data_IF_498954249021
#
_entry.id   IF_498954249021
#
_cell.length_a   1.000
_cell.length_b   1.000
_cell.length_c   1.000
_cell.angle_alpha   90.00
_cell.angle_beta   90.00
_cell.angle_gamma   90.00
#
_symmetry.space_group_name_H-M   'P 1'
#
loop_
_entity.id
_entity.type
_entity.pdbx_description
1 polymer ?
#
# COMPACT_ATOMS: atom_id res chain seq x y z
N UNK A 1 -34.84 62.55 55.98
CA UNK A 1 -35.39 61.58 55.06
C UNK A 1 -35.73 61.60 53.59
N UNK A 2 -35.09 60.76 52.93
CA UNK A 2 -35.16 60.41 51.63
C UNK A 2 -33.80 61.28 50.60
N UNK A 3 -33.19 60.48 50.38
CA UNK A 3 -32.26 59.25 49.82
C UNK A 3 -32.60 59.66 48.34
N UNK A 4 -32.33 60.31 47.36
CA UNK A 4 -32.47 60.72 45.87
C UNK A 4 -30.79 59.95 45.78
N UNK A 5 -30.24 58.84 45.59
CA UNK A 5 -29.38 58.93 44.79
C UNK A 5 -29.64 59.05 43.31
N UNK A 6 -28.01 60.37 43.03
CA UNK A 6 -27.89 60.48 41.53
C UNK A 6 -27.39 59.55 40.96
N UNK A 7 -28.19 58.84 40.38
CA UNK A 7 -27.43 57.58 39.22
C UNK A 7 -26.27 58.15 38.78
N UNK A 8 -25.41 57.59 39.07
CA UNK A 8 -24.14 57.85 38.83
C UNK A 8 -23.26 56.76 37.36
N UNK A 9 -23.52 57.49 36.10
CA UNK A 9 -23.62 56.09 34.75
C UNK A 9 -22.38 55.62 35.21
N UNK A 10 -21.94 54.17 35.45
CA UNK A 10 -21.03 53.40 34.95
C UNK A 10 -20.18 53.76 33.65
N UNK A 11 -19.14 52.96 33.22
CA UNK A 11 -18.45 53.40 32.14
C UNK A 11 -18.99 52.59 30.79
N UNK A 12 -19.69 51.38 31.65
CA UNK A 12 -21.02 50.27 30.16
C UNK A 12 -22.02 51.42 30.18
N UNK A 13 -22.73 51.88 30.91
CA UNK A 13 -23.86 52.51 30.63
C UNK A 13 -23.50 53.66 29.43
N UNK A 14 -22.18 54.73 29.26
CA UNK A 14 -22.41 55.27 28.71
C UNK A 14 -21.94 54.88 27.08
N UNK A 15 -21.45 53.36 26.61
CA UNK A 15 -21.36 52.76 25.48
C UNK A 15 -22.60 51.92 25.14
N UNK A 16 -23.71 52.39 25.42
CA UNK A 16 -24.81 51.76 24.99
C UNK A 16 -25.88 52.42 23.65
N UNK A 17 -25.59 53.61 23.36
CA UNK A 17 -25.89 54.57 22.75
C UNK A 17 -24.76 54.81 21.25
N UNK A 18 -23.83 54.07 21.06
CA UNK A 18 -23.16 54.38 20.08
C UNK A 18 -23.48 52.90 19.12
N UNK A 19 -24.38 53.14 17.86
CA UNK A 19 -24.54 52.62 17.21
C UNK A 19 -22.63 52.95 16.12
N UNK A 20 -22.11 51.62 16.86
CA UNK A 20 -21.02 51.00 16.07
C UNK A 20 -20.90 50.35 14.78
N UNK A 21 -20.56 51.03 13.86
CA UNK A 21 -20.99 50.14 12.54
C UNK A 21 -19.98 49.11 12.74
N UNK A 22 -20.71 47.68 12.98
CA UNK A 22 -20.33 46.04 13.04
C UNK A 22 -19.98 45.86 12.43
N UNK A 23 -18.72 46.02 11.69
CA UNK A 23 -17.99 45.43 10.42
C UNK A 23 -17.43 43.81 11.17
N UNK A 24 -18.42 42.58 10.49
CA UNK A 24 -17.82 41.37 10.90
C UNK A 24 -17.10 40.84 9.91
N UNK A 25 -15.21 40.36 10.04
CA UNK A 25 -14.71 40.28 9.57
C UNK A 25 -14.69 38.46 10.01
N UNK A 26 -15.19 38.36 8.68
CA UNK A 26 -15.35 36.52 9.34
C UNK A 26 -14.24 35.84 8.02
N UNK A 27 -12.68 35.47 9.01
CA UNK A 27 -11.49 34.80 8.57
C UNK A 27 -11.53 32.98 8.43
N UNK A 28 -11.74 32.94 6.91
CA UNK A 28 -11.46 31.52 6.43
C UNK A 28 -10.00 31.10 6.81
N UNK A 29 -9.81 30.11 7.74
CA UNK A 29 -8.52 29.96 7.58
C UNK A 29 -8.24 29.16 6.89
N UNK A 30 -7.07 29.63 5.70
CA UNK A 30 -6.73 28.45 4.77
C UNK A 30 -6.59 27.11 4.77
N UNK A 31 -7.81 26.24 4.17
CA UNK A 31 -7.99 24.95 3.89
C UNK A 31 -6.94 24.80 3.81
N UNK A 32 -5.80 23.79 4.52
CA UNK A 32 -4.55 23.24 3.63
C UNK A 32 -5.15 22.32 2.09
N UNK A 33 -4.75 22.86 1.29
CA UNK A 33 -4.95 22.09 -0.24
C UNK A 33 -4.77 20.67 0.11
N UNK A 34 -5.99 20.11 0.23
CA UNK A 34 -5.87 18.61 0.26
C UNK A 34 -5.06 18.50 -1.24
N UNK A 35 -3.96 17.47 -1.36
CA UNK A 35 -3.76 17.24 -2.30
C UNK A 35 -4.96 16.06 -3.16
N UNK A 36 -5.54 17.27 -4.14
CA UNK A 36 -6.75 16.08 -4.51
C UNK A 36 -5.95 14.84 -4.62
N UNK A 37 -6.98 13.61 -3.81
CA UNK A 37 -6.31 12.17 -4.08
C UNK A 37 -7.02 12.63 -5.90
N UNK A 38 -5.56 12.69 -6.36
CA UNK A 38 -5.54 12.14 -7.31
C UNK A 38 -6.79 10.75 -7.37
N UNK A 39 -7.65 10.84 -7.72
CA UNK A 39 -8.92 10.08 -8.71
C UNK A 39 -7.72 9.62 -9.20
N UNK A 40 -7.10 8.61 -9.67
CA UNK A 40 -6.94 7.66 -10.78
C UNK A 40 -8.14 8.09 -11.33
N UNK A 41 -8.13 9.14 -12.32
CA UNK A 41 -9.20 9.08 -13.54
C UNK A 41 -8.43 8.04 -14.55
N UNK A 42 -9.33 6.69 -15.24
CA UNK A 42 -8.60 6.00 -15.70
C UNK A 42 -8.48 6.32 -16.54
N UNK A 43 -7.91 7.63 -17.46
CA UNK A 43 -7.35 7.84 -18.74
C UNK A 43 -6.49 6.63 -19.83
N UNK A 44 -7.33 5.43 -19.59
CA UNK A 44 -6.88 4.47 -19.93
C UNK A 44 -8.10 3.75 -20.99
N UNK A 45 -9.09 5.01 -21.49
CA UNK A 45 -9.49 4.81 -23.01
C UNK A 45 -8.51 5.18 -24.04
N UNK A 46 -7.44 4.15 -23.69
CA UNK A 46 -6.94 4.17 -25.47
C UNK A 46 -7.51 3.40 -25.80
N UNK A 47 -8.35 4.52 -27.46
CA UNK A 47 -8.98 4.13 -28.53
C UNK A 47 -8.11 3.05 -29.25
N UNK A 48 -8.94 1.87 -29.14
CA UNK A 48 -8.45 0.76 -29.77
C UNK A 48 -8.38 0.78 -31.05
N UNK A 49 -7.18 1.27 -31.77
CA UNK A 49 -6.88 1.75 -32.79
C UNK A 49 -6.13 -0.04 -33.62
N UNK A 50 -6.91 -0.65 -33.93
CA UNK A 50 -6.75 -1.35 -35.56
C UNK A 50 -5.10 -1.46 -36.11
N UNK A 51 -4.63 -2.50 -34.56
CA UNK A 51 -3.31 -3.12 -34.44
C UNK A 51 -3.58 -4.20 -33.57
N UNK A 52 -4.20 -5.14 -33.35
CA UNK A 52 -4.63 -6.38 -32.69
C UNK A 52 -3.32 -7.50 -32.53
N UNK A 53 -1.49 -6.55 -32.26
CA UNK A 53 -0.63 -6.98 -31.21
C UNK A 53 -0.57 -6.83 -30.17
N UNK A 54 -1.20 -8.10 -30.06
CA UNK A 54 -0.79 -8.41 -27.89
C UNK A 54 -0.06 -8.34 -27.37
N UNK A 55 0.47 -7.14 -27.22
CA UNK A 55 1.94 -6.58 -26.13
C UNK A 55 1.50 -7.10 -24.89
N UNK A 56 2.61 -8.69 -25.36
CA UNK A 56 2.75 -9.95 -23.99
C UNK A 56 3.27 -8.96 -22.63
N UNK A 57 3.55 -8.38 -22.65
CA UNK A 57 4.17 -7.17 -21.42
C UNK A 57 3.01 -6.51 -20.70
N UNK A 58 1.98 -5.64 -21.67
CA UNK A 58 0.95 -5.34 -21.34
C UNK A 58 0.13 -6.14 -21.02
N UNK A 59 -0.27 -6.77 -21.40
CA UNK A 59 -1.79 -8.09 -21.01
C UNK A 59 -0.90 -8.73 -19.92
N UNK A 60 0.04 -8.77 -19.21
CA UNK A 60 0.82 -9.38 -18.07
C UNK A 60 0.49 -8.64 -16.95
N UNK A 61 0.63 -6.96 -17.29
CA UNK A 61 0.57 -6.24 -16.25
C UNK A 61 -1.09 -5.79 -16.19
N UNK A 62 -2.39 -6.02 -16.92
CA UNK A 62 -3.26 -6.01 -16.71
C UNK A 62 -3.94 -7.54 -15.98
N UNK A 63 -3.17 -8.40 -16.74
CA UNK A 63 -3.61 -9.88 -15.60
C UNK A 63 -3.18 -9.51 -13.98
N UNK A 64 -2.30 -8.93 -13.57
CA UNK A 64 -1.90 -8.41 -12.56
C UNK A 64 -2.72 -7.80 -12.24
N UNK A 65 -3.27 -6.77 -12.39
CA UNK A 65 -3.76 -5.77 -12.09
C UNK A 65 -5.83 -6.15 -11.69
N UNK A 66 -5.73 -6.90 -12.57
CA UNK A 66 -6.99 -7.69 -12.23
C UNK A 66 -7.01 -9.08 -11.02
N UNK A 67 -6.09 -9.56 -11.11
CA UNK A 67 -5.40 -10.66 -9.74
C UNK A 67 -5.61 -9.49 -8.82
N UNK A 68 -5.10 -8.56 -8.47
CA UNK A 68 -5.18 -8.12 -7.17
C UNK A 68 -6.37 -6.77 -6.94
N UNK A 69 -7.12 -7.33 -7.50
CA UNK A 69 -8.69 -6.97 -7.34
C UNK A 69 -9.41 -7.67 -6.54
N UNK A 70 -9.40 -8.89 -6.26
CA UNK A 70 -9.80 -10.00 -5.41
C UNK A 70 -8.97 -10.33 -4.00
N UNK A 71 -7.71 -9.11 -3.59
CA UNK A 71 -7.26 -9.67 -2.17
C UNK A 71 -7.63 -8.54 -1.36
N UNK A 72 -7.23 -9.50 -0.16
CA UNK A 72 -7.41 -8.56 0.99
C UNK A 72 -6.75 -7.35 0.85
N UNK A 73 -6.89 -6.25 2.00
CA UNK A 73 -6.23 -4.95 2.07
C UNK A 73 -4.92 -4.94 1.74
N UNK A 74 -4.39 -5.64 3.08
CA UNK A 74 -2.79 -6.02 3.72
C UNK A 74 -2.14 -6.63 2.03
N UNK A 75 -2.57 -7.91 1.85
CA UNK A 75 -1.96 -8.23 0.47
C UNK A 75 -2.22 -7.16 -0.99
N UNK A 76 -3.09 -6.63 -1.10
CA UNK A 76 -4.24 -5.84 -2.07
C UNK A 76 -2.48 -4.58 -1.73
N UNK A 77 -2.13 -3.89 -0.76
CA UNK A 77 -0.67 -2.69 -0.93
C UNK A 77 0.34 -3.96 -0.91
N UNK A 78 0.80 -5.17 -0.75
CA UNK A 78 1.81 -5.73 -0.70
C UNK A 78 2.40 -5.94 -1.96
N UNK A 79 0.89 -6.20 -2.97
CA UNK A 79 0.77 -6.68 -4.61
C UNK A 79 1.47 -5.34 -5.65
N UNK A 80 0.80 -4.39 -4.85
CA UNK A 80 1.23 -2.58 -5.51
C UNK A 80 2.62 -2.75 -5.48
N UNK A 81 3.06 -2.54 -4.20
CA UNK A 81 4.53 -2.34 -3.80
C UNK A 81 5.24 -3.05 -4.96
N UNK A 82 4.72 -4.52 -5.48
CA UNK A 82 5.95 -5.25 -6.05
C UNK A 82 5.56 -4.97 -7.55
N UNK A 83 4.55 -4.57 -7.67
CA UNK A 83 4.12 -4.19 -9.62
C UNK A 83 4.67 -2.98 -9.65
N UNK A 84 4.64 -1.84 -8.77
CA UNK A 84 5.69 -0.62 -8.81
C UNK A 84 6.66 -1.12 -8.98
N UNK A 85 7.61 -1.65 -8.45
CA UNK A 85 9.35 -1.73 -8.20
C UNK A 85 8.84 -2.79 -9.94
N UNK A 86 8.52 -3.25 -10.01
CA UNK A 86 8.63 -4.08 -11.25
C UNK A 86 9.23 -3.12 -12.85
N UNK A 87 7.85 -2.02 -12.60
CA UNK A 87 7.98 -1.35 -13.41
C UNK A 87 8.88 0.09 -13.25
N UNK A 88 10.09 -0.40 -12.66
CA UNK A 88 11.47 0.23 -11.92
C UNK A 88 10.81 1.55 -10.91
N UNK A 89 9.93 1.72 -10.24
CA UNK A 89 9.54 2.39 -8.49
C UNK A 89 10.79 1.96 -7.77
N UNK A 90 11.52 2.95 -6.91
CA UNK A 90 12.18 2.68 -6.00
C UNK A 90 11.42 2.13 -4.64
N UNK A 91 11.89 0.58 -4.26
CA UNK A 91 11.12 0.28 -2.87
C UNK A 91 11.42 1.13 -1.99
N UNK A 92 10.40 0.92 -0.87
CA UNK A 92 10.05 1.52 0.36
C UNK A 92 11.18 0.97 1.58
N UNK A 93 11.58 2.29 1.93
CA UNK A 93 12.68 2.61 2.73
C UNK A 93 12.50 1.09 4.13
N UNK A 94 13.57 0.49 4.06
CA UNK A 94 13.61 -0.47 5.75
C UNK A 94 13.53 0.73 6.63
N UNK A 95 13.20 -0.11 7.89
CA UNK A 95 13.06 0.57 9.44
C UNK A 95 14.72 0.26 9.32
N UNK A 96 15.08 1.35 10.61
CA UNK A 96 16.59 1.44 11.03
C UNK A 96 16.54 0.05 12.07
N UNK A 97 17.59 -0.76 12.08
CA UNK A 97 17.94 -1.14 12.91
C UNK A 97 18.54 -1.46 13.71
N UNK A 98 19.40 -1.95 14.64
CA UNK A 98 20.88 -2.22 14.97
C UNK A 98 21.48 -3.29 14.52
N UNK A 99 22.90 -3.32 13.85
CA UNK A 99 23.30 -3.66 12.68
C UNK A 99 23.33 -5.17 13.50
N UNK A 100 23.68 -5.30 15.03
CA UNK A 100 24.33 -6.49 15.59
C UNK A 100 22.87 -7.81 15.90
N UNK A 101 21.98 -6.78 16.31
CA UNK A 101 20.36 -7.61 15.98
C UNK A 101 20.17 -7.81 14.55
N UNK A 102 20.19 -6.83 13.05
CA UNK A 102 20.14 -7.29 12.10
C UNK A 102 20.56 -8.45 11.71
N UNK A 103 21.93 -8.92 11.74
CA UNK A 103 23.26 -9.91 11.85
C UNK A 103 22.65 -10.71 12.24
N UNK A 104 21.72 -11.21 13.47
CA UNK A 104 21.30 -12.77 14.42
C UNK A 104 19.89 -12.52 13.68
N UNK A 105 19.23 -11.80 13.09
CA UNK A 105 17.85 -12.03 12.48
C UNK A 105 18.27 -12.61 10.99
N UNK A 106 19.13 -12.21 10.12
CA UNK A 106 19.63 -12.78 9.36
C UNK A 106 20.14 -14.23 9.26
N UNK A 107 20.81 -14.61 10.72
CA UNK A 107 21.47 -15.79 10.61
C UNK A 107 20.35 -16.75 10.68
N UNK A 108 19.48 -16.42 11.98
CA UNK A 108 17.73 -16.92 12.16
C UNK A 108 17.42 -17.52 11.16
N UNK A 109 17.21 -16.68 10.19
CA UNK A 109 16.10 -16.49 8.68
C UNK A 109 16.75 -17.52 7.85
N UNK A 110 18.54 -17.55 7.96
CA UNK A 110 18.73 -18.57 6.97
C UNK A 110 19.01 -20.25 7.50
N UNK A 111 18.69 -20.06 8.91
CA UNK A 111 18.83 -21.52 9.80
C UNK A 111 17.56 -21.70 9.29
N UNK A 112 15.97 -21.04 9.61
CA UNK A 112 15.11 -21.36 9.22
C UNK A 112 14.71 -21.88 7.64
N UNK A 113 15.47 -21.14 7.01
CA UNK A 113 15.15 -21.69 5.25
C UNK A 113 16.32 -22.64 5.07
N UNK A 114 17.47 -22.99 5.81
CA UNK A 114 18.03 -24.02 5.30
C UNK A 114 17.03 -25.62 6.36
N UNK A 115 16.25 -25.41 7.00
CA UNK A 115 15.58 -26.60 8.29
C UNK A 115 14.31 -26.46 7.26
N UNK A 116 14.16 -25.64 6.94
CA UNK A 116 12.23 -25.70 5.17
C UNK A 116 13.16 -26.74 4.47
N UNK A 117 14.19 -26.52 4.21
CA UNK A 117 14.96 -26.88 2.48
C UNK A 117 15.37 -28.76 3.09
N UNK A 118 15.77 -28.41 4.01
CA UNK A 118 16.16 -30.15 4.42
C UNK A 118 14.63 -30.85 4.91
N UNK A 119 13.75 -30.56 5.85
CA UNK A 119 12.61 -31.16 6.13
C UNK A 119 11.66 -31.09 4.57
N UNK A 120 12.23 -30.64 3.50
CA UNK A 120 11.32 -30.66 2.10
C UNK A 120 11.92 -31.67 1.55
N UNK A 121 13.36 -31.72 1.85
CA UNK A 121 14.11 -33.04 1.24
C UNK A 121 13.84 -34.50 1.54
N UNK A 122 13.52 -34.30 2.80
CA UNK A 122 13.08 -35.65 3.42
C UNK A 122 11.78 -36.45 2.44
N UNK A 123 11.75 -37.51 2.22
CA UNK A 123 11.39 -38.60 1.67
C UNK A 123 11.03 -38.01 0.07
N UNK A 124 12.54 -37.44 -0.68
CA UNK A 124 13.00 -37.03 -1.91
C UNK A 124 13.82 -37.51 -2.47
N UNK A 125 14.14 -37.81 -3.18
CA UNK A 125 16.15 -38.40 -4.05
C UNK A 125 16.80 -37.03 -4.22
N UNK A 126 17.61 -37.40 -5.04
CA UNK A 126 18.85 -36.61 -5.31
C UNK A 126 18.16 -35.43 -6.49
N UNK A 127 17.44 -35.92 -7.35
CA UNK A 127 16.54 -35.11 -8.43
C UNK A 127 15.37 -34.30 -7.98
N UNK A 128 15.04 -34.68 -6.57
CA UNK A 128 13.86 -33.72 -5.91
C UNK A 128 12.54 -34.72 -5.91
N UNK A 129 12.64 -36.02 -6.78
CA UNK A 129 11.40 -36.71 -7.34
C UNK A 129 10.91 -37.39 -5.67
N UNK A 130 9.92 -37.57 -4.97
CA UNK A 130 9.47 -38.54 -4.22
C UNK A 130 10.12 -39.75 -4.02
N UNK A 131 10.29 -40.46 -2.58
CA UNK A 131 10.75 -42.01 -3.06
C UNK A 131 9.97 -42.47 -2.97
N UNK A 132 8.79 -42.13 -2.03
CA UNK A 132 7.26 -42.77 -2.31
C UNK A 132 6.78 -43.25 -3.16
N UNK A 133 6.05 -44.66 -3.16
CA UNK A 133 5.65 -45.69 -4.70
C UNK A 133 4.04 -45.15 -4.83
N UNK A 134 3.57 -44.32 -5.53
CA UNK A 134 1.96 -44.28 -5.95
C UNK A 134 1.82 -43.06 -6.51
N UNK A 135 0.51 -43.29 -7.62
CA UNK A 135 -0.33 -42.41 -8.19
C UNK A 135 -0.58 -41.03 -7.98
N UNK A 136 -0.27 -40.42 -6.07
CA UNK A 136 -0.82 -39.33 -6.17
C UNK A 136 0.00 -38.87 -5.44
N UNK A 137 1.05 -39.08 -5.56
CA UNK A 137 2.44 -38.55 -4.59
C UNK A 137 3.56 -37.09 -5.28
N UNK A 138 3.38 -37.41 -6.69
CA UNK A 138 3.83 -36.46 -6.95
C UNK A 138 3.18 -35.03 -7.57
N UNK A 139 1.91 -34.77 -6.94
CA UNK A 139 0.95 -33.58 -7.05
C UNK A 139 2.13 -32.56 -6.53
N UNK A 140 2.50 -31.77 -7.24
CA UNK A 140 2.87 -30.27 -7.68
C UNK A 140 1.89 -29.16 -6.52
N UNK A 141 2.23 -29.37 -5.22
CA UNK A 141 1.80 -28.54 -4.27
C UNK A 141 2.15 -26.95 -5.09
N UNK A 142 1.29 -26.09 -5.17
CA UNK A 142 1.62 -24.84 -6.05
C UNK A 142 1.80 -23.79 -4.61
N UNK A 143 3.18 -23.53 -4.32
CA UNK A 143 3.51 -22.52 -3.68
C UNK A 143 2.98 -21.67 -3.37
N UNK A 144 2.22 -20.50 -2.17
CA UNK A 144 1.91 -19.09 -2.55
C UNK A 144 2.70 -18.28 -2.14
N UNK A 145 3.35 -17.94 -3.07
CA UNK A 145 4.69 -16.79 -2.22
C UNK A 145 4.50 -15.68 -2.80
N UNK A 146 3.53 -15.36 -3.66
CA UNK A 146 2.97 -14.15 -4.23
C UNK A 146 2.02 -14.54 -5.29
N UNK A 147 1.00 -13.13 -5.74
CA UNK A 147 0.12 -13.95 -7.24
C UNK A 147 1.29 -13.69 -8.07
N UNK A 148 2.32 -13.19 -8.57
CA UNK A 148 2.77 -13.75 -9.25
C UNK A 148 3.68 -14.82 -9.43
N UNK A 149 3.35 -15.51 -8.34
CA UNK A 149 3.95 -17.28 -8.30
C UNK A 149 3.05 -17.96 -8.99
N UNK A 150 2.07 -17.57 -9.19
CA UNK A 150 0.66 -18.40 -9.73
C UNK A 150 0.93 -18.35 -11.35
N UNK A 151 1.58 -17.34 -11.71
CA UNK A 151 2.15 -17.11 -13.83
C UNK A 151 3.43 -17.92 -13.82
N UNK A 152 4.21 -18.40 -12.71
CA UNK A 152 5.43 -18.48 -13.35
C UNK A 152 6.68 -17.75 -13.45
N UNK A 153 7.84 -18.20 -12.99
CA UNK A 153 9.01 -17.19 -13.82
C UNK A 153 9.54 -17.17 -15.16
N UNK A 154 9.48 -16.08 -15.85
CA UNK A 154 9.65 -16.18 -17.40
C UNK A 154 11.36 -16.33 -17.49
N UNK A 155 11.42 -17.72 -17.95
CA UNK A 155 13.25 -18.08 -18.39
C UNK A 155 13.75 -16.77 -19.58
N UNK A 156 14.05 -15.58 -19.21
CA UNK A 156 14.73 -14.90 -20.40
C UNK A 156 15.92 -15.96 -21.12
N UNK A 157 15.70 -16.49 -22.04
CA UNK A 157 16.87 -17.20 -23.17
C UNK A 157 17.71 -15.80 -23.37
N UNK A 158 19.27 -15.72 -22.86
CA UNK A 158 20.30 -15.53 -23.77
C UNK A 158 20.51 -15.66 -25.22
#
# INVERSE_FOLDING_TARGET
MNDGLDFIPSKASLLKSKDANFESVVFESYKSAKKAKKSTEDSNAKEIDGKNELNMKEAKHEIIKLGMSGLNSKKKEEAKINLLIQLGAKPPKRKNKNYKELCIERKKDKEKEAKTMQLSQLGKNQHGRSTAKGKSFDRKRKKENNILSIYGKVQKNK
#
